data_IF_988705418206
#
_entry.id   IF_988705418206
#
_cell.length_a   1.000
_cell.length_b   1.000
_cell.length_c   1.000
_cell.angle_alpha   90.00
_cell.angle_beta   90.00
_cell.angle_gamma   90.00
#
_symmetry.space_group_name_H-M   'P 1'
#
loop_
_entity.id
_entity.type
_entity.pdbx_description
1 polymer ?
#
# COMPACT_ATOMS: atom_id res chain seq x y z
N UNK A 1 8.71 -8.56 -15.18
CA UNK A 1 7.37 -8.94 -14.93
C UNK A 1 7.13 -7.77 -13.95
N UNK A 2 6.21 -7.21 -13.82
CA UNK A 2 5.55 -6.38 -12.78
C UNK A 2 4.18 -7.10 -12.61
N UNK A 3 3.84 -7.27 -11.65
CA UNK A 3 2.85 -8.39 -11.47
C UNK A 3 1.82 -7.82 -10.25
N UNK A 4 1.00 -6.59 -10.81
CA UNK A 4 0.48 -5.69 -10.49
C UNK A 4 -1.34 -6.47 -9.50
N UNK A 5 -1.57 -7.87 -10.32
CA UNK A 5 -2.78 -8.44 -9.61
C UNK A 5 -2.77 -8.54 -7.65
N UNK A 6 -3.83 -7.79 -7.48
CA UNK A 6 -4.26 -7.87 -6.07
C UNK A 6 -5.97 -7.29 -6.03
N UNK A 7 -6.33 -7.90 -5.19
CA UNK A 7 -7.16 -6.84 -4.02
C UNK A 7 -7.07 -6.21 -3.37
N UNK A 8 -7.98 -5.20 -3.29
CA UNK A 8 -7.33 -4.41 -2.61
C UNK A 8 -8.12 -4.57 -0.62
N UNK A 9 -7.63 -3.91 0.48
CA UNK A 9 -7.62 -3.77 1.74
C UNK A 9 -9.42 -4.17 2.15
N UNK A 10 -10.28 -3.25 1.78
CA UNK A 10 -11.54 -3.39 2.06
C UNK A 10 -12.44 -4.45 1.54
N UNK A 11 -11.80 -5.08 -0.21
CA UNK A 11 -12.02 -5.78 -1.11
C UNK A 11 -11.90 -7.25 -0.59
N UNK A 12 -10.40 -7.49 -0.22
CA UNK A 12 -9.89 -8.39 0.41
C UNK A 12 -10.60 -8.69 1.47
N UNK A 13 -11.11 -8.04 2.55
CA UNK A 13 -11.58 -8.56 3.90
C UNK A 13 -13.27 -8.97 3.54
N UNK A 14 -14.05 -8.97 2.59
CA UNK A 14 -15.02 -9.12 2.16
C UNK A 14 -14.96 -10.36 1.39
N UNK A 15 -13.97 -10.93 0.31
CA UNK A 15 -13.50 -12.06 -0.33
C UNK A 15 -12.31 -12.51 -0.20
N UNK A 16 -12.03 -13.42 1.07
CA UNK A 16 -10.96 -13.63 1.55
C UNK A 16 -10.38 -14.47 0.70
N UNK A 17 -11.01 -15.57 0.50
CA UNK A 17 -10.52 -16.27 -0.74
C UNK A 17 -9.92 -15.91 -2.03
N UNK A 18 -11.52 -14.80 -2.52
CA UNK A 18 -10.39 -14.46 -3.74
C UNK A 18 -9.54 -13.82 -3.57
N UNK A 19 -9.21 -12.67 -2.49
CA UNK A 19 -7.97 -12.66 -2.38
C UNK A 19 -6.71 -13.37 -2.50
N UNK A 20 -6.45 -14.43 -1.56
CA UNK A 20 -5.81 -15.50 -1.63
C UNK A 20 -5.52 -15.92 -2.81
N UNK A 21 -6.37 -16.33 -3.70
CA UNK A 21 -6.05 -16.89 -5.34
C UNK A 21 -5.56 -15.97 -5.91
N UNK A 22 -5.77 -14.35 -5.90
CA UNK A 22 -5.07 -13.75 -6.99
C UNK A 22 -4.10 -13.04 -6.22
N UNK A 23 -3.62 -13.23 -4.86
CA UNK A 23 -2.42 -12.51 -4.72
C UNK A 23 -1.73 -13.62 -4.49
N UNK A 24 -1.53 -14.75 -4.26
CA UNK A 24 -0.91 -16.24 -4.04
C UNK A 24 -0.70 -16.86 -4.93
N UNK A 25 -1.97 -17.76 -5.93
CA UNK A 25 -1.44 -18.83 -6.65
C UNK A 25 -1.28 -17.75 -7.76
N UNK A 26 -1.80 -16.86 -8.51
CA UNK A 26 -1.71 -15.92 -9.18
C UNK A 26 0.22 -15.57 -8.69
N UNK A 27 0.45 -15.13 -7.77
CA UNK A 27 2.08 -15.24 -7.72
C UNK A 27 2.92 -15.78 -8.11
N UNK A 28 2.34 -17.45 -7.26
CA UNK A 28 3.32 -18.26 -7.42
C UNK A 28 2.97 -18.67 -9.15
N UNK A 29 2.04 -18.75 -9.77
CA UNK A 29 2.36 -18.91 -11.33
C UNK A 29 3.24 -17.98 -12.21
N UNK A 30 2.79 -16.49 -11.69
CA UNK A 30 4.14 -15.84 -12.04
C UNK A 30 5.57 -15.77 -12.12
N UNK A 31 5.83 -16.33 -10.66
CA UNK A 31 7.13 -17.21 -9.98
C UNK A 31 8.10 -18.45 -10.63
N UNK A 32 7.12 -19.20 -11.30
CA UNK A 32 7.20 -20.14 -12.25
C UNK A 32 7.60 -19.90 -13.59
N UNK A 33 6.82 -19.10 -14.22
CA UNK A 33 7.14 -18.78 -15.23
C UNK A 33 8.70 -17.77 -14.98
N UNK A 34 8.60 -16.91 -14.39
CA UNK A 34 9.52 -16.18 -14.38
C UNK A 34 11.10 -17.05 -14.04
N UNK A 35 10.80 -18.57 -13.57
CA UNK A 35 11.62 -19.01 -12.73
C UNK A 35 12.17 -19.65 -14.69
N UNK A 36 11.13 -20.26 -15.76
CA UNK A 36 11.52 -20.62 -16.71
C UNK A 36 12.28 -20.18 -17.42
N UNK A 37 11.95 -18.99 -17.43
CA UNK A 37 12.06 -17.87 -18.63
C UNK A 37 13.36 -17.09 -18.35
N UNK A 38 13.79 -16.97 -16.65
CA UNK A 38 14.75 -16.14 -16.27
C UNK A 38 14.22 -14.72 -16.38
N UNK A 39 13.20 -14.24 -15.77
CA UNK A 39 12.27 -12.69 -15.95
C UNK A 39 12.65 -12.40 -14.18
N UNK A 40 13.27 -10.82 -14.10
CA UNK A 40 12.80 -10.28 -12.68
C UNK A 40 11.43 -10.14 -12.84
N UNK A 41 11.18 -10.39 -11.65
CA UNK A 41 9.82 -9.85 -11.00
C UNK A 41 10.04 -8.78 -10.18
N UNK A 42 9.12 -7.96 -10.14
CA UNK A 42 8.49 -7.04 -9.77
C UNK A 42 7.16 -6.84 -8.53
N UNK A 43 6.62 -6.99 -7.23
CA UNK A 43 5.41 -7.40 -7.26
C UNK A 43 5.24 -6.46 -5.82
N UNK A 44 4.40 -5.70 -6.00
CA UNK A 44 4.35 -4.57 -5.08
C UNK A 44 3.54 -5.18 -3.55
N UNK A 45 4.48 -5.07 -2.22
CA UNK A 45 3.87 -4.85 -1.20
C UNK A 45 3.05 -3.76 -0.08
N UNK A 46 2.84 -3.84 0.92
CA UNK A 46 2.31 -2.25 1.22
C UNK A 46 2.54 -2.57 2.65
N UNK A 47 1.76 -1.29 3.37
CA UNK A 47 2.37 -0.83 5.39
C UNK A 47 0.98 -1.53 5.60
N UNK A 48 0.68 -2.36 4.55
CA UNK A 48 -0.72 -3.41 4.90
C UNK A 48 0.07 -4.53 5.68
N UNK A 49 0.94 -4.81 5.46
CA UNK A 49 1.85 -6.14 5.72
C UNK A 49 2.34 -6.04 6.92
N UNK A 50 2.22 -4.72 7.64
CA UNK A 50 2.32 -4.83 9.42
C UNK A 50 1.33 -4.64 10.14
N UNK A 51 0.99 -5.01 10.93
CA UNK A 51 0.01 -4.80 11.86
C UNK A 51 0.24 -4.23 13.67
N UNK A 52 -0.75 -4.45 14.72
CA UNK A 52 -0.41 -3.78 15.60
C UNK A 52 0.70 -3.73 16.83
N UNK A 53 0.98 -5.24 16.70
CA UNK A 53 2.83 -5.34 17.60
C UNK A 53 4.07 -4.61 16.58
N UNK A 54 3.82 -4.07 15.87
CA UNK A 54 4.51 -3.11 15.16
C UNK A 54 5.15 -2.07 15.09
N UNK A 55 6.30 -1.41 15.65
CA UNK A 55 6.29 -0.11 15.96
C UNK A 55 5.60 1.00 14.99
N UNK A 56 4.81 1.84 15.58
CA UNK A 56 4.04 2.62 14.72
C UNK A 56 4.57 3.80 13.83
N UNK A 57 5.45 4.36 14.59
CA UNK A 57 6.15 5.59 14.42
C UNK A 57 7.53 5.51 14.08
N UNK A 58 8.34 5.81 12.99
CA UNK A 58 9.32 5.09 11.90
C UNK A 58 9.09 4.24 11.74
N UNK A 59 8.55 3.44 11.50
CA UNK A 59 8.74 1.57 11.58
C UNK A 59 9.91 1.24 10.57
N UNK A 60 10.90 0.18 11.15
CA UNK A 60 11.71 -0.16 10.72
C UNK A 60 11.72 -1.16 9.65
N UNK A 61 12.95 -1.08 8.49
CA UNK A 61 12.72 -2.23 7.49
C UNK A 61 12.52 -3.21 8.11
N UNK A 62 13.58 -4.01 8.81
CA UNK A 62 13.53 -5.25 9.56
C UNK A 62 12.42 -5.41 11.05
N UNK A 63 11.61 -5.41 10.87
CA UNK A 63 10.32 -5.68 12.09
C UNK A 63 9.36 -6.75 12.28
N UNK A 64 8.90 -6.65 12.86
CA UNK A 64 7.13 -7.76 13.31
C UNK A 64 6.23 -7.38 12.26
N UNK A 65 5.83 -8.49 11.41
CA UNK A 65 5.06 -8.68 10.26
C UNK A 65 3.84 -9.56 10.58
N UNK A 66 2.41 -8.69 11.71
CA UNK A 66 1.32 -9.70 12.25
C UNK A 66 0.36 -9.06 11.66
N UNK A 67 -0.04 -9.10 10.31
CA UNK A 67 -1.14 -8.26 9.96
C UNK A 67 -2.03 -9.17 10.67
N UNK A 68 -4.15 -8.45 10.90
CA UNK A 68 -4.52 -8.94 11.23
C UNK A 68 -6.06 -9.09 10.13
N UNK A 69 -5.51 -8.47 8.78
CA UNK A 69 -6.26 -8.42 7.39
C UNK A 69 -5.87 -9.42 6.27
N UNK A 70 -6.81 -9.75 5.68
CA UNK A 70 -6.39 -10.70 4.71
C UNK A 70 -5.80 -10.33 3.68
N UNK A 71 -6.05 -9.20 3.29
CA UNK A 71 -4.84 -8.02 2.54
C UNK A 71 -3.42 -8.59 3.22
N UNK A 72 -3.52 -7.97 4.61
CA UNK A 72 -1.95 -8.09 4.90
C UNK A 72 -1.68 -9.62 5.24
N UNK A 73 -1.82 -10.58 5.53
CA UNK A 73 -1.67 -12.18 5.35
C UNK A 73 -0.74 -11.99 3.72
N UNK A 74 -2.05 -11.67 2.69
CA UNK A 74 -1.54 -12.17 1.32
C UNK A 74 -0.08 -11.30 1.56
N UNK A 75 0.10 -10.14 1.53
CA UNK A 75 1.28 -9.31 1.32
C UNK A 75 1.91 -10.26 1.99
N UNK A 76 2.39 -10.44 3.06
CA UNK A 76 3.63 -11.11 4.08
C UNK A 76 3.73 -12.19 3.02
N UNK A 77 2.77 -13.17 2.71
CA UNK A 77 3.13 -14.10 2.00
C UNK A 77 3.52 -13.83 0.78
N UNK A 78 3.43 -13.03 0.53
CA UNK A 78 4.16 -12.52 -0.95
C UNK A 78 5.51 -11.93 -0.93
N UNK A 79 5.70 -11.18 0.11
CA UNK A 79 7.27 -11.04 0.60
C UNK A 79 8.41 -12.48 0.75
N UNK A 80 7.42 -13.02 1.79
CA UNK A 80 8.32 -14.82 1.86
C UNK A 80 8.46 -15.24 1.01
N UNK A 81 7.31 -15.37 0.24
CA UNK A 81 7.38 -16.04 -1.09
C UNK A 81 8.58 -16.41 -2.07
N UNK A 82 8.53 -14.75 -2.45
CA UNK A 82 9.71 -13.79 -3.48
C UNK A 82 10.92 -13.73 -3.18
N UNK A 83 11.18 -14.61 -1.42
CA UNK A 83 12.66 -14.48 -0.71
C UNK A 83 12.83 -15.90 -0.84
N UNK A 84 12.02 -16.64 -0.75
CA UNK A 84 11.95 -18.31 -1.18
C UNK A 84 12.79 -18.09 -2.86
N UNK A 85 11.96 -17.84 -3.60
CA UNK A 85 11.89 -18.00 -4.65
C UNK A 85 13.85 -17.69 -5.24
N UNK A 86 14.07 -16.49 -4.88
CA UNK A 86 15.26 -15.62 -5.19
C UNK A 86 16.32 -16.45 -4.45
N UNK A 87 16.00 -16.87 -3.12
CA UNK A 87 17.05 -17.66 -1.79
C UNK A 87 16.97 -19.37 -2.88
N UNK A 88 16.05 -19.84 -3.18
CA UNK A 88 15.95 -21.11 -3.83
C UNK A 88 16.12 -21.44 -4.96
N UNK A 89 15.93 -20.23 -6.29
CA UNK A 89 15.78 -20.34 -7.60
C UNK A 89 16.31 -19.44 -7.97
N UNK A 90 17.50 -17.97 -7.57
CA UNK A 90 17.97 -17.26 -8.14
C UNK A 90 16.93 -16.47 -8.98
N UNK A 91 15.81 -16.36 -8.91
CA UNK A 91 14.50 -15.23 -9.37
C UNK A 91 14.69 -13.99 -8.63
N UNK A 92 14.94 -13.43 -9.84
CA UNK A 92 15.22 -11.97 -9.13
C UNK A 92 13.90 -11.36 -8.98
N UNK A 93 13.52 -11.40 -7.77
CA UNK A 93 12.66 -10.87 -7.14
C UNK A 93 12.44 -9.43 -6.65
N UNK A 94 12.13 -8.60 -6.89
CA UNK A 94 11.60 -7.25 -5.87
C UNK A 94 10.57 -6.79 -5.63
N UNK A 95 10.32 -6.32 -4.67
CA UNK A 95 9.38 -5.31 -3.86
C UNK A 95 9.56 -3.87 -2.76
N UNK A 96 8.37 -3.33 -3.01
CA UNK A 96 8.49 -2.02 -1.60
C UNK A 96 7.09 -1.90 -1.23
N UNK A 97 7.21 -1.82 0.15
CA UNK A 97 5.59 -1.84 0.53
C UNK A 97 5.17 -0.23 0.36
N UNK A 98 4.80 0.01 -0.23
CA UNK A 98 3.64 0.86 -0.46
C UNK A 98 3.22 1.62 0.39
N UNK A 99 3.33 2.75 0.93
CA UNK A 99 2.12 3.42 1.59
C UNK A 99 0.70 3.71 1.07
N UNK A 100 0.10 4.65 1.34
CA UNK A 100 -1.52 5.08 0.92
C UNK A 100 -0.80 5.71 -0.27
N UNK A 101 -1.28 5.64 -1.87
CA UNK A 101 -0.99 6.35 -2.92
C UNK A 101 -2.39 7.49 -3.33
N UNK A 102 -1.85 8.67 -3.64
CA UNK A 102 -2.73 9.49 -3.59
C UNK A 102 -2.74 9.61 -5.52
N UNK A 103 -3.06 9.57 -6.33
CA UNK A 103 -3.77 9.70 -7.92
C UNK A 103 -4.49 10.60 -7.79
N UNK A 104 -3.98 11.23 -8.66
CA UNK A 104 -5.00 12.67 -10.16
C UNK A 104 -5.97 11.71 -11.07
N UNK A 105 -5.35 10.49 -11.43
CA UNK A 105 -5.92 10.05 -12.75
C UNK A 105 -7.10 9.21 -12.74
N UNK A 106 -6.64 8.44 -12.15
CA UNK A 106 -7.78 7.25 -11.42
C UNK A 106 -8.90 7.13 -10.32
N UNK A 107 -9.81 7.37 -10.40
CA UNK A 107 -10.91 7.36 -9.22
C UNK A 107 -10.57 5.88 -8.22
N UNK A 108 -10.31 6.32 -6.96
CA UNK A 108 -9.99 5.21 -5.88
C UNK A 108 -11.02 3.99 -6.72
N UNK A 109 -9.70 2.68 -5.43
CA UNK A 109 -10.89 1.38 -6.44
C UNK A 109 -10.94 0.85 -4.98
N UNK A 110 -11.63 0.95 -3.50
CA UNK A 110 -12.20 0.31 -2.55
C UNK A 110 -10.72 0.25 -1.43
N UNK A 111 -9.76 0.77 -1.50
CA UNK A 111 -8.63 1.12 -0.47
C UNK A 111 -8.91 1.64 0.72
N UNK A 112 -8.11 1.27 2.29
CA UNK A 112 -8.51 2.37 3.23
C UNK A 112 -8.10 3.66 3.02
N UNK A 113 -6.75 3.84 2.20
CA UNK A 113 -6.64 4.95 2.28
C UNK A 113 -7.15 5.95 1.34
N UNK A 114 -8.30 5.67 0.20
CA UNK A 114 -8.92 6.79 -0.60
C UNK A 114 -9.20 7.62 -0.01
N UNK A 115 -9.68 8.06 1.09
CA UNK A 115 -10.16 9.10 1.34
C UNK A 115 -9.19 10.28 1.32
N UNK A 116 -8.13 10.46 0.77
CA UNK A 116 -7.23 10.71 0.55
C UNK A 116 -7.36 11.59 -0.87
N UNK A 117 -7.51 10.71 -1.49
CA UNK A 117 -8.33 10.56 -2.89
C UNK A 117 -9.33 11.47 -3.25
N UNK A 118 -10.62 11.01 -2.48
CA UNK A 118 -11.81 11.69 -2.82
C UNK A 118 -11.98 12.74 -2.03
N UNK A 119 -11.76 13.09 -1.19
CA UNK A 119 -11.60 14.87 -0.64
C UNK A 119 -11.27 15.44 -1.74
N UNK A 120 -9.94 15.51 -2.51
CA UNK A 120 -9.75 16.16 -3.84
C UNK A 120 -11.23 15.74 -5.06
N UNK A 121 -11.01 15.00 -5.41
CA UNK A 121 -12.76 15.09 -6.10
C UNK A 121 -14.36 16.18 -5.56
N UNK A 122 -14.24 15.68 -4.08
CA UNK A 122 -14.76 16.26 -3.55
C UNK A 122 -14.85 18.03 -3.66
N UNK A 123 -13.89 18.08 -3.26
CA UNK A 123 -13.22 20.10 -3.16
C UNK A 123 -13.42 20.18 -4.48
N UNK A 124 -12.81 20.00 -5.74
CA UNK A 124 -13.43 20.27 -6.80
C UNK A 124 -14.80 20.52 -7.45
N UNK A 125 -15.34 19.50 -7.27
CA UNK A 125 -16.59 19.33 -7.47
C UNK A 125 -17.50 20.89 -6.34
N UNK A 126 -17.15 21.23 -5.56
CA UNK A 126 -17.51 22.38 -4.63
C UNK A 126 -18.89 21.09 -3.35
N UNK A 127 -18.55 20.27 -3.68
CA UNK A 127 -19.27 19.18 -2.49
C UNK A 127 -19.05 18.81 -1.50
N UNK A 128 -19.65 18.78 -0.36
CA UNK A 128 -18.83 18.74 1.07
C UNK A 128 -18.23 16.96 1.17
N UNK A 129 -17.02 17.16 1.52
CA UNK A 129 -16.64 15.61 2.14
C UNK A 129 -17.23 14.90 3.51
N UNK A 130 -17.22 13.74 3.37
CA UNK A 130 -17.42 13.39 4.49
C UNK A 130 -16.38 12.01 4.87
N UNK A 131 -15.47 12.54 5.95
CA UNK A 131 -14.67 11.26 5.84
C UNK A 131 -14.78 10.48 6.91
N UNK A 132 -14.22 8.79 5.61
CA UNK A 132 -14.94 7.08 6.89
C UNK A 132 -13.81 7.18 8.02
N UNK A 133 -12.65 8.06 8.16
CA UNK A 133 -11.66 8.10 9.29
C UNK A 133 -11.62 9.26 10.07
N UNK A 134 -11.01 8.50 11.61
CA UNK A 134 -10.87 9.76 12.32
C UNK A 134 -10.07 10.75 11.97
N UNK A 135 -10.37 12.24 12.40
CA UNK A 135 -9.70 13.21 12.95
C UNK A 135 -8.21 12.42 13.54
N UNK A 136 -6.66 12.66 13.49
CA UNK A 136 -5.62 12.22 13.90
C UNK A 136 -5.22 10.79 13.70
N UNK A 137 -5.95 10.25 12.54
CA UNK A 137 -5.54 8.99 12.04
C UNK A 137 -4.51 9.25 11.34
N UNK A 138 -3.09 8.80 11.66
CA UNK A 138 -1.88 9.40 11.11
C UNK A 138 -1.84 7.69 9.68
N UNK A 139 -1.05 7.78 8.87
CA UNK A 139 -0.84 6.96 7.91
C UNK A 139 0.04 7.95 6.81
N UNK A 140 1.29 7.14 6.64
CA UNK A 140 1.88 7.33 5.13
C UNK A 140 1.42 7.11 4.17
N UNK A 141 1.49 8.42 3.28
CA UNK A 141 0.99 8.37 2.00
C UNK A 141 1.98 9.24 0.99
N UNK A 142 1.70 8.65 -0.34
CA UNK A 142 2.95 8.97 -1.68
C UNK A 142 2.05 9.36 -2.54
N UNK A 143 2.82 10.41 -3.47
CA UNK A 143 2.20 10.63 -4.63
C UNK A 143 2.64 9.78 -6.19
N UNK A 144 1.73 9.62 -6.89
CA UNK A 144 1.39 8.35 -7.80
C UNK A 144 2.99 8.12 -8.78
N UNK A 145 3.28 9.47 -8.79
CA UNK A 145 4.40 9.77 -9.40
C UNK A 145 5.77 8.76 -8.96
N UNK A 146 5.86 9.06 -7.54
CA UNK A 146 6.86 8.98 -7.46
C UNK A 146 6.96 7.38 -6.52
N UNK A 147 5.36 6.81 -6.61
CA UNK A 147 5.09 5.23 -6.16
C UNK A 147 5.72 4.95 -7.48
N UNK A 148 5.89 5.50 -8.71
CA UNK A 148 6.10 4.51 -10.05
C UNK A 148 7.73 4.57 -10.67
N UNK A 149 8.38 6.12 -10.04
CA UNK A 149 9.81 6.30 -9.99
C UNK A 149 10.37 4.93 -9.02
N UNK A 150 10.01 4.87 -7.81
CA UNK A 150 10.50 3.81 -6.91
C UNK A 150 10.59 2.15 -7.20
N UNK A 151 8.88 2.13 -7.95
CA UNK A 151 9.25 0.61 -8.19
C UNK A 151 9.95 0.89 -10.01
N UNK A 152 10.17 1.62 -11.01
CA UNK A 152 10.85 1.69 -12.12
C UNK A 152 12.11 1.73 -11.64
N UNK A 153 12.62 2.48 -10.54
CA UNK A 153 14.17 2.65 -10.60
C UNK A 153 14.67 1.40 -9.78
N UNK A 154 13.88 0.67 -8.89
CA UNK A 154 14.10 -0.59 -8.02
C UNK A 154 14.38 -1.60 -9.38
N UNK A 155 13.36 -1.61 -10.23
CA UNK A 155 13.87 -2.73 -11.43
C UNK A 155 14.49 -2.13 -12.33
N UNK A 156 15.49 -0.96 -12.16
CA UNK A 156 16.37 -0.83 -13.12
C UNK A 156 17.95 -0.79 -11.97
N UNK A 157 17.58 -1.15 -11.04
CA UNK A 157 18.93 -1.35 -9.71
C UNK A 157 19.72 -2.37 -10.16
N UNK A 158 21.14 -2.14 -10.51
CA UNK A 158 21.92 -3.75 -10.57
C UNK A 158 21.89 -4.40 -9.24
N UNK A 159 21.26 -5.74 -9.65
CA UNK A 159 21.28 -6.67 -8.47
C UNK A 159 21.64 -6.52 -7.29
N UNK A 160 23.16 -6.39 -7.87
CA UNK A 160 24.19 -6.88 -6.47
C UNK A 160 24.32 -5.38 -5.62
N UNK A 161 23.26 -4.22 -5.66
CA UNK A 161 23.36 -3.30 -5.22
C UNK A 161 22.14 -3.39 -4.24
N UNK A 162 21.99 -4.04 -4.33
CA UNK A 162 20.97 -4.96 -3.17
C UNK A 162 20.52 -5.25 -1.86
N UNK A 163 20.44 -4.50 -1.00
CA UNK A 163 20.38 -5.22 0.14
C UNK A 163 19.57 -5.41 0.19
N UNK A 164 18.27 -5.16 0.62
CA UNK A 164 17.09 -6.09 0.94
C UNK A 164 16.55 -6.55 -0.86
N UNK A 165 15.08 -7.17 -1.16
CA UNK A 165 14.74 -7.51 -2.02
C UNK A 165 13.36 -7.14 -2.01
N UNK A 166 12.46 -8.19 -0.49
CA UNK A 166 11.41 -8.01 -0.71
C UNK A 166 10.72 -7.78 0.66
N UNK A 167 10.62 -6.78 1.20
CA UNK A 167 10.53 -5.49 0.22
C UNK A 167 11.24 -4.39 1.06
N UNK A 168 11.39 -3.33 0.39
CA UNK A 168 12.04 -2.02 0.88
C UNK A 168 10.72 -1.15 1.34
N UNK A 169 11.39 -0.64 2.99
CA UNK A 169 10.02 0.50 3.38
C UNK A 169 10.50 1.52 1.91
N UNK A 170 9.29 2.32 1.34
CA UNK A 170 9.14 3.72 0.96
C UNK A 170 8.01 4.48 1.95
N UNK A 171 8.35 5.36 2.18
CA UNK A 171 8.29 7.09 2.90
C UNK A 171 8.13 7.99 2.02
N UNK A 172 7.10 8.86 1.99
CA UNK A 172 6.90 10.25 1.39
C UNK A 172 6.33 11.41 2.26
N UNK A 173 5.26 10.93 3.00
CA UNK A 173 4.69 12.24 3.81
C UNK A 173 3.59 11.35 4.82
N UNK A 174 3.42 12.00 5.89
CA UNK A 174 1.99 11.43 6.98
C UNK A 174 1.88 12.25 7.39
N UNK A 175 0.46 12.21 7.52
CA UNK A 175 -0.70 13.08 7.86
C UNK A 175 -2.10 12.52 7.74
N UNK A 176 -2.50 13.25 8.52
CA UNK A 176 -4.11 12.57 9.09
C UNK A 176 -5.26 13.45 8.46
N UNK A 177 -6.55 13.27 8.36
CA UNK A 177 -7.70 13.69 7.16
C UNK A 177 -7.88 15.31 7.85
N UNK A 178 -7.39 15.99 8.89
CA UNK A 178 -7.62 17.30 9.60
C UNK A 178 -6.22 18.43 8.59
N UNK A 179 -5.67 17.60 8.94
CA UNK A 179 -4.13 18.33 7.67
C UNK A 179 -4.12 18.40 5.96
N UNK A 180 -4.66 17.31 5.60
CA UNK A 180 -5.08 17.32 4.09
C UNK A 180 -6.12 18.12 3.68
N UNK A 181 -7.10 18.44 4.44
CA UNK A 181 -8.46 19.23 4.79
C UNK A 181 -8.28 20.50 4.85
N UNK A 182 -7.22 21.04 5.98
CA UNK A 182 -6.57 22.44 5.77
C UNK A 182 -5.91 22.59 4.61
N UNK A 183 -4.84 22.02 4.25
CA UNK A 183 -4.01 22.01 2.80
C UNK A 183 -5.21 22.46 1.57
N UNK A 184 -6.44 21.80 1.17
CA UNK A 184 -7.12 21.98 0.32
C UNK A 184 -7.59 23.43 0.71
N UNK A 185 -7.93 23.44 1.68
CA UNK A 185 -8.69 25.30 2.52
C UNK A 185 -7.80 26.44 1.66
N UNK A 186 -6.72 26.34 2.22
CA UNK A 186 -5.69 27.43 1.61
C UNK A 186 -6.43 28.02 0.16
N UNK A 187 -6.81 26.80 -0.76
CA UNK A 187 -7.08 27.17 -2.11
C UNK A 187 -8.34 27.20 -2.53
N UNK A 188 -9.41 26.38 -1.18
CA UNK A 188 -11.21 26.67 -1.42
C UNK A 188 -10.88 26.57 -0.28
N UNK A 189 -11.32 27.94 0.02
CA UNK A 189 -11.83 28.63 1.67
C UNK A 189 -13.36 28.04 1.85
N UNK A 190 -14.05 27.55 0.85
CA UNK A 190 -15.56 27.25 1.08
C UNK A 190 -15.58 26.26 1.09
N UNK A 191 -14.47 25.35 1.25
CA UNK A 191 -14.95 23.40 1.02
C UNK A 191 -14.95 23.28 2.38
N UNK A 192 -15.75 22.31 3.02
CA UNK A 192 -16.79 21.96 4.25
C UNK A 192 -16.06 20.44 4.24
N UNK A 193 -15.67 19.70 5.50
CA UNK A 193 -15.53 18.21 5.54
C UNK A 193 -16.39 18.08 7.27
N UNK A 194 -16.98 17.11 7.32
CA UNK A 194 -17.31 16.15 8.49
C UNK A 194 -17.14 14.93 8.30
N UNK A 195 -17.33 14.22 9.14
CA UNK A 195 -17.18 13.08 9.65
C UNK A 195 -18.13 12.02 9.90
N UNK A 196 -18.17 10.98 8.96
CA UNK A 196 -18.69 9.71 9.31
C UNK A 196 -18.14 8.28 9.38
N UNK A 197 -17.30 7.80 10.51
CA UNK A 197 -16.58 6.57 10.85
C UNK A 197 -16.78 5.43 10.45
N UNK A 198 -16.61 5.03 9.13
CA UNK A 198 -16.93 3.28 8.51
C UNK A 198 -15.71 2.70 9.77
N UNK A 199 -16.43 1.69 10.67
CA UNK A 199 -15.36 1.03 11.79
C UNK A 199 -14.83 -0.16 11.13
N UNK A 200 -14.94 -0.57 10.20
CA UNK A 200 -14.28 -1.03 8.75
C UNK A 200 -12.80 -0.42 8.65
N UNK A 201 -12.85 0.18 7.99
CA UNK A 201 -12.04 1.07 7.76
C UNK A 201 -10.78 1.43 8.63
N UNK A 202 -11.82 2.03 9.66
CA UNK A 202 -10.91 2.85 10.79
C UNK A 202 -10.20 1.56 11.78
N UNK A 203 -10.98 0.63 11.65
CA UNK A 203 -9.95 -0.54 12.35
C UNK A 203 -8.65 -1.27 11.84
N UNK A 204 -8.78 -1.31 10.27
CA UNK A 204 -7.83 -1.03 9.33
C UNK A 204 -6.76 -0.28 9.26
N UNK A 205 -7.22 1.18 9.40
CA UNK A 205 -6.08 2.07 9.40
C UNK A 205 -5.82 2.14 11.18
N UNK A 206 -6.41 1.78 11.51
CA UNK A 206 -5.64 1.78 13.16
C UNK A 206 -4.71 0.60 13.68
N UNK A 207 -4.71 -0.22 12.44
CA UNK A 207 -3.74 -1.62 12.81
C UNK A 207 -2.17 -1.37 11.80
N UNK A 208 -2.03 0.05 10.83
CA UNK A 208 -1.15 0.52 10.11
C UNK A 208 0.03 1.05 10.45
N UNK A 209 1.16 1.56 10.59
CA UNK A 209 2.17 2.52 10.70
C UNK A 209 1.18 3.41 10.45
N UNK A 210 1.72 4.50 11.31
CA UNK A 210 1.83 6.24 11.44
C UNK A 210 2.41 6.67 10.21
N UNK A 211 4.28 5.96 10.47
CA UNK A 211 5.01 6.50 9.71
C UNK A 211 6.23 5.12 9.39
N UNK A 212 6.83 5.64 8.28
CA UNK A 212 7.73 4.59 8.00
C UNK A 212 9.25 5.02 8.25
#
# INVERSE_FOLDING_TARGET
IYNLAALLSVVAESRPAMAWKIGIDGLWNVLEVAREYNCAVFTPSSIGSFGEATPHVKTPQDTIQRPRTMYGVTKVTTELLSDYYYTKYGVDTRSVRFPGIISNVTPPGGGTTDYAVDIFYSAVKGEKFVCPVKAGTYMDMMYMPDALNAAISLMEAAPARLKHRNAFNIASMSFDPEQIYQEIKKHMPDFEMAYEIDPLKQAIADSWPDSL
#
